data_IF_887757945477
#
_entry.id   IF_887757945477
#
_cell.length_a   1.000
_cell.length_b   1.000
_cell.length_c   1.000
_cell.angle_alpha   90.00
_cell.angle_beta   90.00
_cell.angle_gamma   90.00
#
_symmetry.space_group_name_H-M   'P 1'
#
loop_
_entity.id
_entity.type
_entity.pdbx_description
1 polymer ?
#
# COMPACT_ATOMS: atom_id res chain seq x y z
N UNK A 1 1.72 11.91 -7.76
CA UNK A 1 3.32 11.80 -8.63
C UNK A 1 3.54 10.78 -9.66
N UNK A 2 3.69 10.74 -11.10
CA UNK A 2 3.90 9.97 -11.74
C UNK A 2 5.20 9.71 -12.14
N UNK A 3 4.91 7.95 -11.97
CA UNK A 3 6.63 7.58 -12.23
C UNK A 3 6.35 6.42 -13.09
N UNK A 4 7.25 5.87 -13.69
CA UNK A 4 7.27 4.09 -14.65
C UNK A 4 6.48 3.00 -14.08
N UNK A 5 6.42 3.09 -12.96
CA UNK A 5 5.21 2.25 -12.01
C UNK A 5 4.52 2.44 -11.28
N UNK A 6 3.87 4.09 -11.30
CA UNK A 6 2.59 3.98 -10.65
C UNK A 6 2.51 5.58 -11.21
N UNK A 7 0.62 5.92 -12.07
CA UNK A 7 0.32 7.31 -11.84
C UNK A 7 -0.03 8.00 -10.50
N UNK A 8 -0.50 7.22 -9.65
CA UNK A 8 -1.11 7.82 -8.01
C UNK A 8 -0.36 7.15 -7.06
N UNK A 9 -0.18 7.72 -5.88
CA UNK A 9 0.42 6.91 -4.57
C UNK A 9 -1.11 5.88 -3.90
N UNK A 10 -0.61 5.01 -3.28
CA UNK A 10 -1.94 4.11 -2.40
C UNK A 10 -2.59 5.03 -1.28
N UNK A 11 -2.09 6.31 -1.36
CA UNK A 11 -2.73 6.54 -0.06
C UNK A 11 -3.65 7.64 -1.03
N UNK A 12 -3.44 8.15 -2.26
CA UNK A 12 -3.83 9.52 -2.67
C UNK A 12 -5.50 9.33 -3.21
N UNK A 13 -6.21 8.02 -3.60
CA UNK A 13 -7.38 8.03 -4.11
C UNK A 13 -8.43 8.44 -3.38
N UNK A 14 -9.70 8.98 -4.14
CA UNK A 14 -10.58 9.42 -3.55
C UNK A 14 -12.10 9.35 -4.40
N UNK A 15 -12.95 9.40 -3.80
CA UNK A 15 -14.17 9.58 -4.75
C UNK A 15 -14.22 10.30 -6.04
N UNK A 16 -13.38 11.00 -6.34
CA UNK A 16 -13.65 11.76 -7.41
C UNK A 16 -12.20 11.62 -8.30
N UNK A 17 -11.62 10.86 -8.02
CA UNK A 17 -11.21 9.38 -9.29
C UNK A 17 -11.93 8.47 -9.67
N UNK A 18 -12.88 8.08 -9.53
CA UNK A 18 -14.14 7.07 -9.65
C UNK A 18 -14.12 7.00 -11.15
N UNK A 19 -13.99 5.88 -11.84
CA UNK A 19 -14.05 5.73 -13.25
C UNK A 19 -12.40 5.85 -13.72
N UNK A 20 -11.57 6.45 -13.38
CA UNK A 20 -10.19 6.57 -14.22
C UNK A 20 -9.16 5.21 -13.42
N UNK A 21 -8.63 5.42 -14.92
CA UNK A 21 -7.45 4.34 -15.04
C UNK A 21 -6.36 4.78 -14.72
N UNK A 22 -6.00 3.67 -13.28
CA UNK A 22 -4.75 4.53 -12.63
C UNK A 22 -3.67 2.59 -12.78
N UNK A 23 -2.33 3.46 -12.11
CA UNK A 23 -1.52 2.53 -12.11
C UNK A 23 -1.14 2.48 -10.73
N UNK A 24 -0.73 1.52 -9.47
CA UNK A 24 -0.31 1.42 -8.53
C UNK A 24 0.67 0.38 -8.60
N UNK A 25 1.94 1.07 -7.54
CA UNK A 25 3.13 0.02 -6.88
C UNK A 25 3.30 0.01 -5.34
N UNK A 26 3.30 -1.33 -5.18
CA UNK A 26 3.56 -0.91 -3.22
C UNK A 26 3.95 -2.24 -3.12
N UNK A 27 3.51 -3.04 -1.45
CA UNK A 27 3.77 -3.88 -1.33
C UNK A 27 2.36 -4.61 -0.26
N UNK A 28 1.92 -5.72 -0.87
CA UNK A 28 0.76 -6.80 -0.60
C UNK A 28 0.77 -6.43 1.28
N UNK A 29 -0.15 -5.36 1.22
CA UNK A 29 -0.33 -5.45 2.92
C UNK A 29 -0.80 -6.74 3.38
N UNK A 30 -2.05 -6.88 2.86
CA UNK A 30 -3.03 -7.94 3.88
C UNK A 30 -3.83 -8.64 2.23
N UNK A 31 -3.97 -10.20 2.25
CA UNK A 31 -4.88 -10.51 0.97
C UNK A 31 -5.88 -11.07 2.08
N UNK A 32 -6.98 -11.19 1.11
CA UNK A 32 -8.78 -12.06 1.58
C UNK A 32 -8.93 -12.73 0.15
N UNK A 33 -8.54 -14.01 0.45
CA UNK A 33 -9.62 -14.76 -0.49
C UNK A 33 -10.85 -15.53 -0.47
N UNK A 34 -11.56 -15.69 -1.55
CA UNK A 34 -13.02 -16.00 -1.49
C UNK A 34 -13.22 -16.86 -2.98
N UNK A 35 -12.01 -17.15 -3.44
CA UNK A 35 -11.88 -18.24 -4.56
C UNK A 35 -12.24 -17.44 -5.65
N UNK A 36 -13.39 -17.13 -6.35
CA UNK A 36 -13.46 -16.20 -7.58
C UNK A 36 -13.24 -14.54 -7.62
N UNK A 37 -12.90 -14.06 -6.37
CA UNK A 37 -13.07 -12.70 -5.92
C UNK A 37 -11.75 -13.01 -4.94
N UNK A 38 -10.84 -11.98 -4.93
CA UNK A 38 -10.21 -11.35 -4.49
C UNK A 38 -9.89 -10.17 -3.77
N UNK A 39 -9.16 -10.11 -2.60
CA UNK A 39 -8.68 -8.29 -2.14
C UNK A 39 -7.73 -8.46 -1.56
N UNK A 40 -7.06 -7.12 -2.07
CA UNK A 40 -5.89 -7.14 -1.42
C UNK A 40 -5.59 -5.48 -1.48
N UNK A 41 -4.87 -5.59 0.48
CA UNK A 41 -4.49 -4.10 0.47
C UNK A 41 -3.47 -3.82 0.14
N UNK A 42 -2.94 -2.70 -0.92
CA UNK A 42 -1.54 -2.22 -1.68
C UNK A 42 -1.14 -1.57 -0.51
N UNK A 43 -0.44 -1.04 -0.30
CA UNK A 43 0.88 -0.57 1.05
C UNK A 43 1.89 0.49 -0.17
N UNK A 44 1.65 1.75 0.08
CA UNK A 44 3.48 2.79 -0.08
C UNK A 44 3.11 3.49 1.28
N UNK A 45 4.50 4.07 1.08
CA UNK A 45 4.40 5.29 1.88
C UNK A 45 3.55 6.31 2.54
N UNK A 46 2.93 6.10 1.32
CA UNK A 46 1.41 7.32 1.25
C UNK A 46 0.10 6.94 2.31
N UNK A 47 -0.08 5.39 1.95
CA UNK A 47 -1.14 5.09 2.40
C UNK A 47 -1.34 3.26 2.20
N UNK A 48 -2.82 3.37 2.00
CA UNK A 48 -3.21 1.61 1.99
C UNK A 48 -3.86 2.29 0.79
N UNK A 49 -4.07 1.67 -0.15
CA UNK A 49 -5.39 1.12 -1.38
C UNK A 49 -6.28 -0.19 -1.52
N UNK A 50 -7.10 -0.39 -1.32
CA UNK A 50 -8.27 -2.08 -1.55
C UNK A 50 -7.58 -2.17 -3.04
N UNK A 51 -7.54 -3.14 -3.61
CA UNK A 51 -7.46 -3.46 -5.13
C UNK A 51 -8.38 -5.19 -4.83
N UNK A 52 -8.80 -5.65 -5.87
CA UNK A 52 -9.97 -6.49 -6.11
C UNK A 52 -10.01 -6.43 -7.48
N UNK A 53 -9.34 -8.27 -7.63
CA UNK A 53 -9.26 -9.01 -8.69
C UNK A 53 -11.10 -10.03 -8.83
N UNK A 54 -11.49 -10.00 -10.06
CA UNK A 54 -12.56 -11.00 -9.86
C UNK A 54 -11.89 -12.08 -11.48
N UNK A 55 -12.06 -13.23 -10.78
CA UNK A 55 -11.78 -14.72 -12.03
C UNK A 55 -12.93 -14.03 -13.15
N UNK A 56 -13.93 -13.99 -13.17
CA UNK A 56 -15.05 -13.86 -14.37
C UNK A 56 -14.89 -12.67 -15.01
N UNK A 57 -14.16 -11.46 -14.40
CA UNK A 57 -13.61 -10.09 -15.69
C UNK A 57 -12.26 -9.67 -15.49
N UNK A 58 -11.36 -10.80 -14.58
CA UNK A 58 -9.98 -10.47 -15.11
C UNK A 58 -9.06 -11.40 -15.05
N UNK A 59 -9.75 -12.80 -15.30
CA UNK A 59 -9.25 -14.62 -15.32
C UNK A 59 -7.26 -14.43 -14.89
N UNK A 60 -6.88 -13.66 -16.03
CA UNK A 60 -4.81 -13.63 -16.12
C UNK A 60 -5.20 -12.84 -15.21
N UNK A 61 -5.40 -11.27 -14.20
CA UNK A 61 -4.86 -10.68 -13.59
C UNK A 61 -5.40 -11.30 -11.80
N UNK A 62 -6.38 -12.13 -12.08
CA UNK A 62 -6.91 -12.86 -10.81
C UNK A 62 -5.59 -13.98 -10.46
N UNK A 63 -5.35 -14.92 -12.02
CA UNK A 63 -4.77 -15.59 -11.71
C UNK A 63 -3.15 -15.74 -11.32
N UNK A 64 -2.61 -14.22 -11.95
CA UNK A 64 -1.16 -13.48 -11.55
C UNK A 64 -0.88 -13.09 -9.48
N UNK A 65 -2.42 -12.93 -9.55
CA UNK A 65 -2.57 -12.07 -7.86
C UNK A 65 -2.64 -13.49 -7.12
N UNK A 66 -3.03 -14.52 -7.38
CA UNK A 66 -3.24 -15.75 -6.81
C UNK A 66 -2.17 -16.21 -5.99
N UNK A 67 -0.75 -16.32 -6.38
CA UNK A 67 0.48 -16.60 -5.31
C UNK A 67 0.63 -15.49 -4.91
N UNK A 68 0.40 -14.49 -4.63
CA UNK A 68 0.99 -13.06 -3.83
C UNK A 68 0.76 -13.27 -2.74
N UNK A 69 2.33 -13.10 -1.92
CA UNK A 69 2.13 -13.24 -0.51
C UNK A 69 1.83 -11.76 0.41
N UNK A 70 1.66 -11.56 1.81
CA UNK A 70 2.07 -10.62 2.50
C UNK A 70 3.46 -9.71 2.17
N UNK A 71 3.82 -9.16 2.22
CA UNK A 71 5.11 -8.17 1.68
C UNK A 71 5.73 -8.20 -0.18
N UNK A 72 5.03 -9.09 -0.51
CA UNK A 72 5.41 -9.15 -1.91
C UNK A 72 5.32 -7.62 -2.42
N UNK A 73 5.90 -7.26 -3.59
CA UNK A 73 6.13 -6.04 -4.36
C UNK A 73 4.85 -6.65 -5.54
N UNK A 74 4.00 -5.72 -5.67
CA UNK A 74 3.22 -5.58 -6.51
C UNK A 74 3.03 -4.39 -7.33
N UNK A 75 2.49 -4.29 -8.68
CA UNK A 75 2.06 -3.46 -9.49
C UNK A 75 0.86 -3.71 -9.92
N UNK A 76 0.04 -2.87 -9.63
CA UNK A 76 -1.60 -3.15 -10.00
C UNK A 76 -1.79 -2.32 -11.45
N UNK A 77 -2.55 -2.52 -12.48
CA UNK A 77 -3.34 -1.14 -13.44
C UNK A 77 -4.65 -1.99 -13.46
N UNK A 78 -5.57 -1.03 -13.11
CA UNK A 78 -7.11 -1.03 -13.13
C UNK A 78 -8.01 0.35 -13.05
N UNK A 79 -9.17 -0.14 -12.79
CA UNK A 79 -10.07 1.20 -12.86
C UNK A 79 -10.66 1.62 -11.19
N UNK A 80 -10.46 2.82 -11.00
CA UNK A 80 -11.35 2.90 -9.56
C UNK A 80 -12.76 2.89 -9.64
N UNK A 81 -13.25 1.84 -8.43
CA UNK A 81 -14.40 2.73 -8.39
C UNK A 81 -14.64 2.38 -6.83
N UNK A 82 -16.15 3.20 -6.79
CA UNK A 82 -16.71 3.40 -5.47
C UNK A 82 -16.78 2.14 -4.37
N UNK A 83 -16.66 1.82 -3.81
CA UNK A 83 -16.66 0.49 -2.68
C UNK A 83 -18.31 0.66 -2.24
N UNK A 84 -19.04 -0.77 -2.57
CA UNK A 84 -20.15 -0.98 -1.81
C UNK A 84 -20.41 0.04 -0.28
N UNK A 85 -22.09 0.56 -0.40
CA UNK A 85 -22.01 1.33 1.14
C UNK A 85 -21.81 0.52 2.58
N UNK A 86 -21.78 -0.52 1.97
CA UNK A 86 -21.92 -1.50 3.66
C UNK A 86 -19.56 -2.26 3.89
N UNK A 87 -19.35 -1.54 2.80
CA UNK A 87 -17.62 -2.28 3.10
C UNK A 87 -16.40 -0.83 2.70
N UNK A 88 -17.35 0.04 2.72
CA UNK A 88 -16.30 1.57 3.20
C UNK A 88 -15.51 1.59 4.49
N UNK A 89 -14.42 1.67 4.49
CA UNK A 89 -13.95 2.05 5.72
C UNK A 89 -13.30 3.63 6.00
N UNK A 90 -13.76 3.93 7.16
CA UNK A 90 -13.85 5.65 7.60
C UNK A 90 -12.31 5.46 7.93
N UNK A 91 -11.58 4.57 8.53
CA UNK A 91 -10.30 4.65 9.22
C UNK A 91 -9.47 4.62 8.16
N UNK A 92 -9.23 4.60 6.72
CA UNK A 92 -8.91 4.86 5.71
C UNK A 92 -9.24 6.38 4.69
N UNK A 93 -7.70 7.07 3.99
CA UNK A 93 -8.16 8.21 3.54
C UNK A 93 -8.64 7.67 1.76
N UNK A 94 -8.22 6.38 0.88
CA UNK A 94 -8.96 5.82 0.82
C UNK A 94 -10.09 5.05 0.68
N UNK A 95 -10.77 5.01 1.87
CA UNK A 95 -11.90 3.67 2.29
C UNK A 95 -13.39 3.80 1.39
N UNK A 96 -13.15 4.86 0.42
CA UNK A 96 -14.42 5.09 -0.14
C UNK A 96 -14.29 4.66 -1.63
N UNK A 97 -13.08 4.11 -1.86
CA UNK A 97 -12.95 3.67 -2.96
C UNK A 97 -12.09 2.32 -3.45
N UNK A 98 -11.79 1.53 -4.43
CA UNK A 98 -11.04 0.41 -4.76
C UNK A 98 -10.98 0.34 -5.76
N UNK A 99 -9.72 -0.34 -6.15
CA UNK A 99 -9.37 -0.65 -7.98
C UNK A 99 -10.16 -2.00 -8.47
N UNK A 100 -10.81 -2.09 -9.30
CA UNK A 100 -11.14 -3.17 -10.04
C UNK A 100 -9.60 -3.69 -11.03
N UNK A 101 -8.93 -4.21 -10.72
CA UNK A 101 -7.93 -4.51 -11.34
C UNK A 101 -7.92 -5.24 -12.55
N UNK A 102 -6.98 -4.92 -13.41
CA UNK A 102 -7.86 -5.50 -15.07
C UNK A 102 -6.02 -6.17 -14.76
N UNK A 103 -5.31 -5.56 -14.54
CA UNK A 103 -3.76 -6.58 -14.72
C UNK A 103 -2.77 -6.06 -13.52
N UNK A 104 -2.16 -7.67 -13.08
CA UNK A 104 -1.73 -7.50 -11.86
C UNK A 104 -0.52 -8.13 -12.25
N UNK A 105 0.74 -7.33 -11.93
CA UNK A 105 2.27 -8.07 -11.89
C UNK A 105 2.94 -8.00 -10.66
N UNK A 106 3.46 -9.30 -10.76
CA UNK A 106 4.52 -9.15 -9.16
C UNK A 106 5.94 -9.23 -9.64
N UNK A 107 6.37 -7.70 -9.59
CA UNK A 107 7.36 -6.86 -9.43
C UNK A 107 8.33 -7.66 -9.09
N UNK A 108 8.29 -8.35 -7.53
CA UNK A 108 9.31 -8.89 -6.47
C UNK A 108 8.70 -9.92 -5.94
N UNK A 109 8.90 -11.30 -5.00
CA UNK A 109 8.26 -12.09 -4.42
C UNK A 109 8.73 -11.80 -3.27
N UNK A 110 8.38 -12.12 -1.98
CA UNK A 110 8.90 -11.66 -0.78
C UNK A 110 9.45 -13.14 0.13
N UNK A 111 10.02 -13.48 0.59
CA UNK A 111 10.09 -14.22 2.18
C UNK A 111 9.04 -14.30 3.17
N UNK A 112 9.05 -15.04 3.55
CA UNK A 112 7.99 -14.52 5.08
C UNK A 112 8.66 -13.22 5.98
N UNK A 113 8.53 -12.29 6.29
CA UNK A 113 8.84 -11.91 7.09
C UNK A 113 9.07 -12.03 8.52
N UNK A 114 10.48 -11.85 9.16
CA UNK A 114 10.41 -12.49 10.42
C UNK A 114 9.65 -11.80 11.65
N UNK A 115 8.97 -10.63 11.56
CA UNK A 115 7.42 -10.24 11.95
C UNK A 115 6.48 -9.44 11.27
N UNK A 116 5.37 -9.81 11.77
CA UNK A 116 4.56 -8.57 10.86
C UNK A 116 4.84 -7.22 10.33
N UNK A 117 4.61 -7.21 9.54
CA UNK A 117 4.12 -5.29 9.47
C UNK A 117 3.15 -4.81 9.46
N UNK A 118 2.17 -5.67 9.09
CA UNK A 118 1.23 -5.07 8.64
C UNK A 118 0.13 -5.14 9.77
N UNK A 119 0.13 -5.61 11.35
CA UNK A 119 -0.15 -5.35 12.86
C UNK A 119 0.49 -5.37 13.52
N UNK A 120 -0.08 -4.52 15.06
CA UNK A 120 0.83 -3.96 16.07
C UNK A 120 0.76 -5.10 16.51
N UNK A 121 2.57 -5.17 17.23
CA UNK A 121 2.78 -6.44 17.91
C UNK A 121 3.53 -5.40 19.14
N UNK A 122 2.82 -5.64 20.12
CA UNK A 122 3.31 -4.25 21.16
C UNK A 122 4.79 -4.99 22.14
N UNK A 123 4.74 -6.39 22.12
CA UNK A 123 6.02 -7.27 22.55
C UNK A 123 6.91 -7.66 21.73
N UNK A 124 7.08 -7.29 20.30
CA UNK A 124 8.25 -7.36 19.70
C UNK A 124 9.60 -7.17 20.08
N UNK A 125 10.59 -8.04 19.99
CA UNK A 125 11.49 -8.03 20.42
C UNK A 125 12.91 -6.71 19.69
N UNK A 126 13.30 -5.98 20.35
CA UNK A 126 13.57 -5.09 20.08
C UNK A 126 14.93 -5.28 19.11
N UNK A 127 15.65 -6.52 19.45
CA UNK A 127 17.01 -6.61 18.81
C UNK A 127 16.84 -7.55 17.56
N UNK A 128 15.49 -7.83 17.58
CA UNK A 128 15.08 -8.69 16.07
C UNK A 128 14.75 -7.50 15.19
N UNK A 129 13.81 -6.60 15.93
CA UNK A 129 14.05 -5.72 14.99
C UNK A 129 15.23 -4.51 14.72
N UNK A 130 16.18 -4.35 15.33
CA UNK A 130 17.17 -4.48 14.80
C UNK A 130 18.05 -4.71 13.48
N UNK A 131 18.24 -6.19 14.11
CA UNK A 131 18.52 -6.90 13.55
C UNK A 131 18.06 -6.88 11.87
N UNK A 132 16.41 -6.98 11.63
CA UNK A 132 15.96 -6.72 10.29
C UNK A 132 15.27 -4.92 9.98
N UNK A 133 15.87 -4.26 10.41
CA UNK A 133 15.58 -2.60 10.66
C UNK A 133 14.75 -2.40 9.30
N UNK A 134 15.47 -2.58 8.02
CA UNK A 134 15.44 -2.70 6.93
C UNK A 134 13.48 -2.98 6.67
N UNK A 135 13.15 -3.48 7.71
CA UNK A 135 11.51 -4.07 7.52
C UNK A 135 10.80 -3.42 8.71
N UNK A 136 11.29 -3.01 9.93
CA UNK A 136 10.52 -2.34 10.93
C UNK A 136 10.60 -0.92 10.32
N UNK A 137 11.42 -0.59 9.46
CA UNK A 137 11.20 0.65 9.00
C UNK A 137 9.85 0.99 7.56
N UNK A 138 9.29 -0.14 7.63
CA UNK A 138 8.27 -0.36 6.77
C UNK A 138 6.94 0.41 7.83
N UNK A 139 7.12 0.31 8.80
CA UNK A 139 5.64 0.20 9.85
C UNK A 139 5.27 1.93 10.20
N UNK A 140 4.10 1.75 10.36
CA UNK A 140 3.73 2.83 9.57
C UNK A 140 4.23 3.84 11.35
N UNK A 141 3.78 3.79 12.28
CA UNK A 141 4.84 4.13 13.63
C UNK A 141 6.39 4.67 13.28
N UNK A 142 7.18 3.84 12.62
CA UNK A 142 8.44 4.27 11.97
C UNK A 142 8.59 5.19 11.08
N UNK A 143 8.23 5.17 9.85
CA UNK A 143 7.53 6.09 9.16
C UNK A 143 7.48 7.15 9.20
N UNK A 144 6.39 7.20 10.41
CA UNK A 144 5.54 8.61 10.72
C UNK A 144 6.91 9.24 11.38
N UNK A 145 7.76 8.76 12.46
CA UNK A 145 8.72 9.53 13.29
C UNK A 145 9.74 9.58 12.01
N UNK A 146 10.39 9.08 10.97
CA UNK A 146 11.55 9.31 10.29
C UNK A 146 10.86 10.90 9.35
N UNK A 147 9.47 10.50 9.06
CA UNK A 147 9.15 11.78 8.29
C UNK A 147 9.00 13.06 9.17
N UNK A 148 8.24 12.84 10.25
CA UNK A 148 8.80 13.82 11.21
C UNK A 148 9.60 14.72 11.48
N UNK A 149 11.07 13.85 11.52
CA UNK A 149 12.57 14.16 12.19
C UNK A 149 12.55 14.42 10.59
N UNK A 150 12.30 14.38 9.06
CA UNK A 150 12.70 14.94 8.15
C UNK A 150 12.24 16.38 7.94
N UNK A 151 10.88 16.62 7.98
CA UNK A 151 10.10 17.82 8.10
C UNK A 151 10.97 18.72 9.14
N UNK A 152 10.86 18.27 10.92
CA UNK A 152 11.60 19.26 11.33
C UNK A 152 13.09 19.41 11.20
N UNK A 153 14.15 18.83 10.79
CA UNK A 153 15.01 19.33 10.12
C UNK A 153 15.48 20.28 8.86
N UNK A 154 14.11 20.23 8.55
CA UNK A 154 13.97 21.20 6.98
C UNK A 154 13.59 22.29 7.35
N UNK A 155 13.04 22.58 8.50
CA UNK A 155 12.08 23.89 8.91
C UNK A 155 12.79 24.36 9.68
N UNK A 156 14.13 23.43 10.72
CA UNK A 156 15.14 24.35 11.32
C UNK A 156 16.21 25.20 10.17
N UNK A 157 16.10 24.23 9.08
CA UNK A 157 17.41 24.77 8.07
C UNK A 157 16.67 25.61 7.76
N UNK A 158 15.59 25.92 7.16
CA UNK A 158 14.52 26.76 6.48
C UNK A 158 14.41 28.38 7.40
N UNK A 159 14.32 28.01 8.52
CA UNK A 159 14.57 29.23 9.44
C UNK A 159 15.90 29.47 9.56
N UNK A 160 17.14 29.17 9.72
CA UNK A 160 18.19 29.40 9.84
C UNK A 160 18.79 30.16 8.54
N UNK A 161 18.12 29.58 7.53
CA UNK A 161 18.63 30.58 5.73
C UNK A 161 17.53 31.62 5.86
N UNK A 162 16.54 31.87 6.19
CA UNK A 162 15.63 33.11 6.47
C UNK A 162 15.94 33.90 7.31
N UNK A 163 17.04 33.73 7.98
CA UNK A 163 17.88 34.37 9.47
C UNK A 163 19.21 34.64 8.72
N UNK A 164 20.07 34.41 7.79
CA UNK A 164 21.48 34.50 7.34
C UNK A 164 22.47 33.29 7.09
#
# INVERSE_FOLDING_TARGET
MSTSFRTHTCGELRSDHVGERVTLAGWVHRRRDHGHLAFFDLRDRHGITQVVTNAEDAAEAHAAAEPARNEWVGQVEGVVRSRPVRTANAELATGEVEIAVDRFVVLNPSKVPPFYINEAQPCLDESLRLKHRYLDLRRPQMQARMLMRSRLASAIRKALEDDG
#
